data_IF_414626212678
#
_entry.id   IF_414626212678
#
_cell.length_a   1.000
_cell.length_b   1.000
_cell.length_c   1.000
_cell.angle_alpha   90.00
_cell.angle_beta   90.00
_cell.angle_gamma   90.00
#
_symmetry.space_group_name_H-M   'P 1'
#
loop_
_entity.id
_entity.type
_entity.pdbx_description
1 polymer ?
#
# COMPACT_ATOMS: atom_id res chain seq x y z
N UNK A 1 -7.86 -48.89 -12.06
CA UNK A 1 -6.57 -48.32 -11.31
C UNK A 1 -6.92 -46.85 -11.19
N UNK A 2 -7.37 -46.64 -9.90
CA UNK A 2 -6.62 -46.20 -8.80
C UNK A 2 -5.80 -45.22 -8.84
N UNK A 3 -6.17 -44.17 -8.19
CA UNK A 3 -5.56 -43.55 -6.84
C UNK A 3 -6.96 -42.22 -6.16
N UNK A 4 -7.77 -42.89 -5.35
CA UNK A 4 -8.34 -41.72 -4.90
C UNK A 4 -8.08 -41.96 -3.75
N UNK A 5 -7.41 -40.82 -3.00
CA UNK A 5 -7.18 -40.12 -1.69
C UNK A 5 -6.79 -39.04 -1.34
N UNK A 6 -6.98 -38.40 -0.43
CA UNK A 6 -7.19 -38.24 0.90
C UNK A 6 -7.78 -36.63 0.88
N UNK A 7 -9.02 -36.17 1.82
CA UNK A 7 -9.21 -35.04 2.87
C UNK A 7 -10.24 -34.45 2.64
N UNK A 8 -11.42 -35.65 3.66
CA UNK A 8 -12.72 -35.27 4.66
C UNK A 8 -12.91 -36.10 5.68
N UNK A 9 -12.11 -35.64 6.88
CA UNK A 9 -12.38 -35.93 8.01
C UNK A 9 -12.13 -35.36 9.62
N UNK A 10 -12.62 -34.51 9.43
CA UNK A 10 -12.67 -33.68 11.18
C UNK A 10 -14.05 -32.60 11.02
N UNK A 11 -14.95 -33.47 11.71
CA UNK A 11 -16.27 -32.19 11.88
C UNK A 11 -17.18 -33.77 12.97
N UNK A 12 -16.99 -33.85 13.87
CA UNK A 12 -18.04 -35.37 14.73
C UNK A 12 -19.29 -34.35 14.84
N UNK A 13 -20.96 -34.58 14.59
CA UNK A 13 -21.98 -34.02 14.51
C UNK A 13 -22.34 -34.53 16.11
N UNK A 14 -22.45 -33.48 17.14
CA UNK A 14 -23.20 -33.88 18.21
C UNK A 14 -24.46 -34.04 18.36
N UNK A 15 -24.94 -34.80 18.46
CA UNK A 15 -26.26 -35.62 19.37
C UNK A 15 -26.89 -34.46 20.24
N UNK A 16 -27.97 -34.70 19.73
CA UNK A 16 -29.30 -33.82 20.71
C UNK A 16 -29.31 -34.58 21.48
N UNK A 17 -29.33 -33.96 23.26
CA UNK A 17 -30.10 -34.41 24.26
C UNK A 17 -30.87 -33.47 24.56
N UNK A 18 -32.26 -33.59 24.82
CA UNK A 18 -33.32 -33.45 25.27
C UNK A 18 -33.51 -33.14 26.87
N UNK A 19 -33.31 -32.03 27.50
CA UNK A 19 -33.07 -32.08 28.69
C UNK A 19 -34.23 -31.00 29.08
N UNK A 20 -35.35 -31.18 29.63
CA UNK A 20 -36.56 -30.66 30.13
C UNK A 20 -36.31 -28.98 30.93
N UNK A 21 -37.07 -28.30 30.43
CA UNK A 21 -37.15 -26.64 30.66
C UNK A 21 -37.89 -26.91 32.04
N UNK A 22 -36.49 -26.59 33.20
CA UNK A 22 -36.90 -25.92 34.25
C UNK A 22 -37.09 -24.24 33.82
N UNK A 23 -37.84 -23.46 34.40
CA UNK A 23 -38.17 -22.17 34.60
C UNK A 23 -36.62 -21.50 35.26
N UNK A 24 -35.77 -21.43 34.83
CA UNK A 24 -34.61 -21.10 35.00
C UNK A 24 -35.31 -19.22 35.29
N UNK A 25 -35.20 -18.19 36.35
CA UNK A 25 -35.32 -17.33 36.28
C UNK A 25 -34.06 -16.73 35.33
N UNK A 26 -34.76 -15.33 34.66
CA UNK A 26 -33.90 -14.64 33.83
C UNK A 26 -32.41 -14.23 33.86
N UNK A 27 -31.40 -14.96 33.49
CA UNK A 27 -30.33 -14.01 34.01
C UNK A 27 -30.04 -12.35 33.88
N UNK A 28 -29.61 -12.28 35.09
CA UNK A 28 -29.35 -10.59 35.14
C UNK A 28 -28.91 -10.39 33.83
N UNK A 29 -29.66 -8.91 33.69
CA UNK A 29 -28.99 -8.72 32.16
C UNK A 29 -28.07 -7.90 32.66
N UNK A 30 -26.99 -8.67 31.10
CA UNK A 30 -25.52 -8.26 31.13
C UNK A 30 -25.36 -6.74 31.28
N UNK A 31 -24.30 -6.58 32.35
CA UNK A 31 -23.93 -4.93 32.38
C UNK A 31 -23.69 -4.43 31.32
N UNK A 32 -24.16 -2.97 31.28
CA UNK A 32 -24.36 -2.56 30.00
C UNK A 32 -22.54 -2.05 29.25
N UNK A 33 -22.43 -2.45 28.07
CA UNK A 33 -21.31 -2.60 27.43
C UNK A 33 -19.77 -1.28 27.85
N UNK A 34 -21.03 -0.23 28.30
CA UNK A 34 -20.39 1.04 28.62
C UNK A 34 -19.76 1.34 29.63
N UNK A 35 -20.28 0.45 30.89
CA UNK A 35 -19.99 -0.03 31.93
C UNK A 35 -18.48 -1.01 31.86
N UNK A 36 -18.68 -2.12 31.20
CA UNK A 36 -18.01 -3.32 30.69
C UNK A 36 -16.47 -2.38 29.97
N UNK A 37 -16.77 -1.66 28.97
CA UNK A 37 -15.03 -0.48 28.95
C UNK A 37 -14.74 0.11 29.86
N UNK A 38 -15.60 0.96 30.60
CA UNK A 38 -14.95 1.96 31.91
C UNK A 38 -14.11 0.91 32.97
N UNK A 39 -14.79 -0.37 33.21
CA UNK A 39 -13.99 -1.23 33.94
C UNK A 39 -12.41 -1.64 33.75
N UNK A 40 -13.11 -1.94 31.89
CA UNK A 40 -11.60 -2.47 31.43
C UNK A 40 -10.63 -1.06 31.46
N UNK A 41 -10.96 0.01 31.03
CA UNK A 41 -10.02 1.14 31.02
C UNK A 41 -9.22 1.25 32.58
N UNK A 42 -9.94 1.02 33.30
CA UNK A 42 -9.51 1.15 35.14
C UNK A 42 -8.50 0.34 35.27
N UNK A 43 -8.71 -0.97 34.89
CA UNK A 43 -8.19 -2.13 34.85
C UNK A 43 -6.43 -1.49 34.21
N UNK A 44 -6.46 -0.96 32.76
CA UNK A 44 -5.59 -1.25 32.04
C UNK A 44 -4.38 0.17 32.43
N UNK A 45 -5.36 1.27 32.61
CA UNK A 45 -4.43 2.70 32.54
C UNK A 45 -4.67 3.10 34.23
N UNK A 46 -3.63 3.94 34.96
CA UNK A 46 -3.32 4.61 36.08
C UNK A 46 -3.94 5.77 36.12
N UNK A 47 -4.59 6.03 37.31
CA UNK A 47 -4.92 7.27 37.79
C UNK A 47 -4.42 8.70 37.38
N UNK A 48 -3.36 8.42 37.04
CA UNK A 48 -2.52 9.55 36.34
C UNK A 48 -2.50 9.98 34.35
N UNK A 49 -2.94 8.42 34.16
CA UNK A 49 -3.11 8.57 32.44
C UNK A 49 -4.72 8.96 32.68
N UNK A 50 -5.28 7.96 33.01
CA UNK A 50 -6.70 8.44 32.99
C UNK A 50 -7.47 9.24 33.64
N UNK A 51 -7.71 10.06 33.32
CA UNK A 51 -8.77 11.06 34.19
C UNK A 51 -10.30 10.90 34.43
N UNK A 52 -10.92 10.41 34.69
CA UNK A 52 -12.71 10.52 34.47
C UNK A 52 -13.15 12.53 35.12
N UNK A 53 -13.63 12.61 34.06
CA UNK A 53 -14.80 14.00 34.90
C UNK A 53 -16.01 13.75 35.15
N UNK A 54 -16.16 12.35 34.66
CA UNK A 54 -17.91 11.73 35.54
C UNK A 54 -17.88 10.55 35.05
N UNK A 55 -19.04 9.76 35.15
CA UNK A 55 -18.52 8.40 34.95
C UNK A 55 -18.42 7.87 34.07
N UNK A 56 -18.76 8.47 32.83
CA UNK A 56 -18.56 8.04 31.67
C UNK A 56 -17.81 9.04 30.30
N UNK A 57 -17.61 9.68 31.18
CA UNK A 57 -16.57 11.31 30.57
C UNK A 57 -14.86 11.00 31.39
N UNK A 58 -14.24 10.95 29.88
CA UNK A 58 -12.93 10.80 30.55
C UNK A 58 -11.94 11.53 30.14
N UNK A 59 -10.82 11.86 30.82
CA UNK A 59 -9.50 11.90 29.17
C UNK A 59 -8.48 11.04 29.85
N UNK A 60 -7.69 10.82 28.51
CA UNK A 60 -6.80 9.46 28.76
C UNK A 60 -5.64 10.16 27.93
N UNK A 61 -4.34 10.01 28.76
CA UNK A 61 -2.89 10.54 28.22
C UNK A 61 -2.20 9.05 27.89
N UNK A 62 -1.89 9.21 26.35
CA UNK A 62 -1.69 8.08 25.83
C UNK A 62 -0.09 8.58 25.23
N UNK A 63 0.79 7.94 26.06
CA UNK A 63 2.53 7.74 25.52
C UNK A 63 2.48 7.28 23.96
N UNK A 64 2.79 7.86 22.77
CA UNK A 64 2.88 7.62 21.45
C UNK A 64 4.31 8.23 21.23
N UNK A 65 5.11 7.38 21.19
CA UNK A 65 6.61 7.60 20.80
C UNK A 65 6.82 8.45 21.72
N UNK A 66 7.74 9.80 20.90
CA UNK A 66 8.18 10.96 21.73
C UNK A 66 7.06 12.16 21.92
N UNK A 67 5.79 11.73 22.20
CA UNK A 67 5.20 12.54 22.46
C UNK A 67 3.61 11.98 23.30
N UNK A 68 2.95 12.68 23.91
CA UNK A 68 1.78 12.51 24.73
C UNK A 68 0.38 13.11 23.95
N UNK A 69 -0.28 12.12 23.84
CA UNK A 69 -1.81 12.12 23.14
C UNK A 69 -2.69 12.03 23.70
N UNK A 70 -3.54 13.35 24.57
CA UNK A 70 -4.34 13.38 25.36
C UNK A 70 -5.85 12.79 23.84
N UNK A 71 -6.53 11.85 24.25
CA UNK A 71 -8.04 11.04 24.16
C UNK A 71 -8.98 11.84 25.68
N UNK A 72 -9.77 12.78 24.91
CA UNK A 72 -10.97 13.16 25.36
C UNK A 72 -12.05 12.07 24.88
N UNK A 73 -12.82 11.21 26.23
CA UNK A 73 -14.08 10.42 25.70
C UNK A 73 -15.03 10.87 26.71
N UNK A 74 -16.09 10.69 25.76
CA UNK A 74 -17.34 10.63 26.09
C UNK A 74 -18.45 9.34 25.96
N UNK A 75 -18.68 8.81 26.69
CA UNK A 75 -19.99 7.49 26.39
C UNK A 75 -21.01 7.23 26.46
N UNK A 76 -22.26 7.81 25.53
CA UNK A 76 -23.79 7.91 25.21
C UNK A 76 -24.35 7.04 26.27
N UNK A 77 -25.70 7.70 26.10
CA UNK A 77 -26.34 6.60 27.12
C UNK A 77 -26.73 5.15 26.31
N UNK A 78 -26.79 5.65 24.91
CA UNK A 78 -26.84 4.28 23.87
C UNK A 78 -25.99 3.60 23.53
N UNK A 79 -24.88 3.40 24.21
CA UNK A 79 -23.52 3.43 23.60
C UNK A 79 -23.69 1.64 23.57
N UNK A 80 -23.29 0.92 23.01
CA UNK A 80 -22.41 1.05 21.35
C UNK A 80 -22.91 1.24 20.25
N UNK A 81 -24.55 1.54 20.50
CA UNK A 81 -25.13 1.69 19.35
C UNK A 81 -25.76 3.57 18.92
N UNK A 82 -25.04 3.97 19.60
CA UNK A 82 -24.67 5.40 19.61
C UNK A 82 -23.04 5.75 19.85
N UNK A 83 -22.08 6.16 18.85
CA UNK A 83 -21.10 6.13 18.45
C UNK A 83 -20.28 6.78 19.73
N UNK A 84 -19.40 6.71 20.41
CA UNK A 84 -18.76 7.70 21.63
C UNK A 84 -18.56 8.52 20.58
N UNK A 85 -18.05 10.18 21.56
CA UNK A 85 -17.76 11.33 20.93
C UNK A 85 -16.13 11.20 21.33
N UNK A 86 -15.58 11.45 20.61
CA UNK A 86 -14.00 11.52 20.63
C UNK A 86 -13.71 13.15 20.37
N UNK A 87 -12.25 13.55 21.21
CA UNK A 87 -11.61 14.75 21.08
C UNK A 87 -10.03 14.54 20.95
N UNK A 88 -9.46 14.62 20.19
CA UNK A 88 -7.72 14.15 20.22
C UNK A 88 -6.96 15.53 20.26
N UNK A 89 -5.97 15.38 21.04
CA UNK A 89 -5.22 17.14 21.21
C UNK A 89 -3.73 16.39 21.34
N UNK A 90 -2.25 17.18 20.33
CA UNK A 90 -1.16 16.42 20.83
C UNK A 90 -0.34 17.75 20.50
N UNK A 91 0.10 17.99 21.40
CA UNK A 91 1.64 18.97 21.30
C UNK A 91 2.16 19.61 20.21
N UNK A 92 2.58 18.20 19.68
CA UNK A 92 4.00 18.14 18.60
C UNK A 92 2.47 17.85 16.89
N UNK A 93 1.34 18.01 17.39
CA UNK A 93 0.77 17.91 15.37
C UNK A 93 -0.02 19.57 15.15
N UNK A 94 0.15 19.95 14.59
CA UNK A 94 -0.45 21.28 13.82
C UNK A 94 -2.13 21.20 13.93
N UNK A 95 -2.58 21.96 13.58
CA UNK A 95 -4.35 22.24 13.92
C UNK A 95 -4.47 21.26 12.55
N UNK A 96 -3.82 21.27 11.63
CA UNK A 96 -4.20 20.11 9.68
C UNK A 96 -4.30 19.09 10.52
N UNK A 97 -2.95 18.70 10.92
CA UNK A 97 -2.55 17.20 11.07
C UNK A 97 -3.46 16.59 12.26
N UNK A 98 -4.12 17.70 13.50
CA UNK A 98 -4.98 16.43 14.56
C UNK A 98 -6.50 16.68 13.65
N UNK A 99 -6.70 17.45 12.30
CA UNK A 99 -8.17 17.46 11.96
C UNK A 99 -8.06 16.08 10.81
N UNK A 100 -6.77 15.56 10.45
CA UNK A 100 -7.01 14.96 9.62
C UNK A 100 -6.84 13.42 10.40
N UNK A 101 -6.16 13.76 11.90
CA UNK A 101 -5.97 12.29 12.40
C UNK A 101 -7.61 12.44 13.29
N UNK A 102 -8.07 13.00 13.00
CA UNK A 102 -9.32 12.88 13.84
C UNK A 102 -10.42 12.46 12.91
N UNK A 103 -10.57 12.77 11.76
CA UNK A 103 -11.37 12.33 10.43
C UNK A 103 -11.14 10.86 10.06
N UNK A 104 -9.92 10.58 9.85
CA UNK A 104 -9.51 8.94 10.39
C UNK A 104 -9.85 8.42 11.07
N UNK A 105 -9.92 8.77 12.33
CA UNK A 105 -10.36 8.18 13.87
C UNK A 105 -12.14 7.64 13.63
N UNK A 106 -12.32 8.91 13.01
CA UNK A 106 -13.81 8.77 13.10
C UNK A 106 -14.63 7.39 11.80
N UNK A 107 -13.94 7.79 10.79
CA UNK A 107 -13.87 6.81 9.82
C UNK A 107 -13.55 5.33 10.32
N UNK A 108 -12.76 5.21 11.05
CA UNK A 108 -12.25 3.54 11.62
C UNK A 108 -12.97 3.10 12.73
N UNK A 109 -13.63 4.46 13.43
CA UNK A 109 -15.19 4.10 14.60
C UNK A 109 -16.32 3.88 14.08
N UNK A 110 -16.41 4.09 12.61
CA UNK A 110 -17.88 4.04 12.54
C UNK A 110 -17.60 2.30 11.26
N UNK A 111 -16.56 1.97 10.97
CA UNK A 111 -16.21 0.39 10.60
C UNK A 111 -15.99 -0.21 11.51
N UNK A 112 -16.30 0.23 13.48
CA UNK A 112 -16.52 -1.17 14.29
C UNK A 112 -17.27 -1.97 13.95
N UNK A 113 -17.17 -3.03 14.40
CA UNK A 113 -18.51 -4.01 14.91
C UNK A 113 -19.50 -3.85 15.77
N UNK A 114 -21.39 -3.84 15.92
CA UNK A 114 -22.00 -3.64 16.85
C UNK A 114 -21.90 -4.40 17.70
N UNK A 115 -20.27 -5.08 18.58
CA UNK A 115 -20.05 -5.19 19.61
C UNK A 115 -18.59 -4.99 19.99
N UNK A 116 -17.85 -4.12 19.25
CA UNK A 116 -16.67 -3.65 19.40
C UNK A 116 -16.34 -2.47 20.74
N UNK A 117 -15.83 -2.73 21.54
CA UNK A 117 -15.50 -1.71 22.33
C UNK A 117 -14.61 -0.60 21.55
N UNK A 118 -15.25 0.48 21.14
CA UNK A 118 -14.75 1.77 20.70
C UNK A 118 -13.59 2.51 21.27
N UNK A 119 -13.49 2.59 22.41
CA UNK A 119 -11.96 3.10 23.05
C UNK A 119 -11.40 2.45 22.83
N UNK A 120 -11.41 1.58 22.87
CA UNK A 120 -10.02 0.42 22.72
C UNK A 120 -9.80 0.51 21.44
N UNK A 121 -10.54 0.64 20.29
CA UNK A 121 -10.35 0.78 18.77
C UNK A 121 -9.73 2.14 18.57
N UNK A 122 -10.52 2.95 19.23
CA UNK A 122 -9.96 4.70 19.02
C UNK A 122 -8.32 4.30 19.83
N UNK A 123 -7.99 3.88 20.60
CA UNK A 123 -6.75 3.68 21.55
C UNK A 123 -5.85 2.68 20.74
N UNK A 124 -6.08 1.98 19.92
CA UNK A 124 -5.08 1.28 19.02
C UNK A 124 -4.87 1.99 17.72
N UNK A 125 -5.97 2.62 17.49
CA UNK A 125 -5.49 3.51 16.48
C UNK A 125 -4.76 4.65 16.18
N UNK A 126 -4.91 5.49 17.38
CA UNK A 126 -3.75 6.06 17.58
C UNK A 126 -2.54 5.90 18.02
N UNK A 127 -2.58 4.88 18.42
CA UNK A 127 -1.23 4.60 18.70
C UNK A 127 0.01 3.97 17.44
N UNK A 128 -1.54 3.21 16.78
CA UNK A 128 -0.83 3.21 15.63
C UNK A 128 -0.31 4.58 14.55
N UNK A 129 -1.08 5.44 14.39
CA UNK A 129 -1.63 6.38 13.53
C UNK A 129 -0.72 8.09 13.87
N UNK A 130 -0.75 7.91 15.18
CA UNK A 130 -0.43 9.54 15.82
C UNK A 130 1.14 9.14 15.71
N UNK A 131 1.98 8.37 16.20
CA UNK A 131 3.66 7.82 16.16
C UNK A 131 4.02 8.68 14.82
N UNK A 132 3.21 8.02 13.89
CA UNK A 132 3.92 8.24 12.34
C UNK A 132 3.36 9.88 12.22
N UNK A 133 2.25 10.35 12.81
CA UNK A 133 2.23 11.88 12.45
C UNK A 133 3.03 12.33 12.95
N UNK A 134 3.38 12.16 14.39
CA UNK A 134 4.30 12.71 15.27
C UNK A 134 5.79 12.88 14.93
N UNK A 135 5.88 11.84 14.32
CA UNK A 135 7.19 11.54 13.53
C UNK A 135 7.93 12.34 11.88
N UNK A 136 6.85 12.68 11.60
CA UNK A 136 6.46 13.18 10.33
C UNK A 136 6.92 14.70 10.42
N UNK A 137 6.46 15.15 11.65
CA UNK A 137 6.00 16.67 12.43
C UNK A 137 7.66 16.88 12.65
N UNK A 138 7.91 15.71 13.46
CA UNK A 138 9.71 15.84 14.43
C UNK A 138 10.85 16.02 13.64
N UNK A 139 10.51 15.66 12.05
CA UNK A 139 11.39 15.71 11.33
C UNK A 139 11.06 17.20 10.72
N UNK A 140 11.98 18.30 10.54
CA UNK A 140 12.32 19.46 10.46
C UNK A 140 12.14 19.22 8.92
N UNK A 141 10.91 19.24 8.11
CA UNK A 141 10.30 19.60 6.66
C UNK A 141 11.50 20.53 6.48
N UNK A 142 12.42 20.80 6.51
CA UNK A 142 13.29 21.24 5.29
C UNK A 142 12.31 21.24 3.98
N UNK A 143 11.33 21.89 3.83
CA UNK A 143 10.03 21.96 3.17
C UNK A 143 11.39 22.26 1.84
N UNK A 144 11.63 22.07 0.84
CA UNK A 144 12.31 22.18 -0.24
C UNK A 144 11.79 23.54 -0.50
N UNK A 145 12.47 24.01 -1.04
CA UNK A 145 11.91 25.34 -1.63
C UNK A 145 11.40 25.24 -3.21
N UNK A 146 10.65 24.34 -3.38
CA UNK A 146 9.76 23.99 -4.10
C UNK A 146 8.66 24.74 -4.16
N UNK A 147 7.95 25.82 -4.02
CA UNK A 147 7.55 27.07 -3.72
C UNK A 147 7.89 27.92 -4.44
N UNK A 148 9.75 28.33 -4.09
CA UNK A 148 9.89 29.58 -5.36
C UNK A 148 10.80 28.63 -6.47
N UNK A 149 11.20 27.39 -7.01
CA UNK A 149 10.74 26.28 -7.88
C UNK A 149 10.17 26.02 -8.85
N UNK A 150 8.73 26.49 -8.36
CA UNK A 150 7.34 25.82 -8.81
C UNK A 150 7.09 26.17 -9.99
N UNK A 151 6.92 27.57 -10.42
CA UNK A 151 6.47 27.99 -11.95
C UNK A 151 7.49 27.63 -12.93
N UNK A 152 8.77 27.64 -12.63
CA UNK A 152 9.85 26.93 -13.62
C UNK A 152 9.67 25.46 -13.68
N UNK A 153 9.12 24.98 -12.66
CA UNK A 153 8.52 23.25 -12.81
C UNK A 153 7.76 23.35 -13.57
N UNK A 154 6.42 23.94 -13.59
CA UNK A 154 4.92 23.98 -14.13
C UNK A 154 5.19 24.27 -15.93
N UNK A 155 6.20 25.41 -16.21
CA UNK A 155 6.76 25.29 -17.57
C UNK A 155 7.43 24.22 -18.37
N UNK A 156 8.58 23.51 -17.10
CA UNK A 156 9.31 22.12 -17.85
C UNK A 156 8.53 21.42 -17.82
N UNK A 157 6.77 21.04 -17.40
CA UNK A 157 6.26 19.96 -17.07
C UNK A 157 5.06 20.36 -18.54
N UNK A 158 4.45 21.41 -18.58
CA UNK A 158 3.86 22.16 -19.95
C UNK A 158 5.04 21.93 -21.30
N UNK A 159 6.13 22.46 -21.11
CA UNK A 159 6.74 22.48 -22.06
C UNK A 159 7.30 20.57 -22.39
N UNK A 160 7.33 19.72 -21.94
CA UNK A 160 7.33 18.33 -21.89
C UNK A 160 6.02 18.13 -22.58
N UNK A 161 4.87 17.81 -21.77
CA UNK A 161 3.36 17.78 -22.65
C UNK A 161 3.42 18.07 -23.82
N UNK A 162 3.73 19.26 -24.11
CA UNK A 162 4.05 19.88 -25.50
C UNK A 162 4.65 18.92 -26.44
N UNK A 163 5.63 18.66 -26.02
CA UNK A 163 6.90 18.28 -26.80
C UNK A 163 6.32 16.86 -27.18
N UNK A 164 5.24 16.26 -26.16
CA UNK A 164 5.06 14.65 -26.64
C UNK A 164 3.83 14.47 -27.32
N UNK A 165 3.15 15.69 -27.62
CA UNK A 165 2.11 15.77 -28.37
C UNK A 165 0.70 16.17 -27.86
N UNK A 166 0.74 16.72 -26.73
CA UNK A 166 -0.68 16.94 -25.86
C UNK A 166 -0.96 18.50 -26.40
N UNK A 167 -2.10 18.79 -27.23
CA UNK A 167 -2.95 20.03 -26.98
C UNK A 167 -3.16 20.63 -26.03
N UNK A 168 -2.85 21.72 -25.97
CA UNK A 168 -2.79 22.85 -24.71
C UNK A 168 -3.76 23.68 -24.38
N UNK A 169 -5.05 23.95 -23.22
CA UNK A 169 -6.13 24.13 -23.29
C UNK A 169 -6.35 25.53 -21.89
N UNK A 170 -4.92 26.23 -21.51
CA UNK A 170 -4.83 26.83 -20.35
C UNK A 170 -3.74 25.94 -19.91
N UNK A 171 -3.51 25.23 -18.41
CA UNK A 171 -3.16 24.12 -17.74
C UNK A 171 -3.52 22.86 -18.15
N UNK A 172 -4.45 22.45 -18.69
CA UNK A 172 -4.95 21.44 -19.18
C UNK A 172 -4.49 21.00 -20.78
N UNK A 173 -3.91 19.69 -20.45
CA UNK A 173 -3.12 19.13 -21.49
C UNK A 173 -4.05 17.62 -22.08
N UNK A 174 -4.49 17.60 -23.49
CA UNK A 174 -4.94 16.90 -24.04
C UNK A 174 -4.09 15.79 -25.00
N UNK A 175 -4.10 14.48 -25.23
CA UNK A 175 -3.76 13.99 -25.89
C UNK A 175 -5.18 13.31 -26.66
N UNK A 176 -5.61 13.69 -27.56
CA UNK A 176 -6.86 13.06 -27.99
C UNK A 176 -6.82 11.53 -28.48
N UNK A 177 -5.77 11.04 -29.60
CA UNK A 177 -5.24 9.57 -29.68
C UNK A 177 -5.13 8.68 -28.87
N UNK A 178 -4.33 8.94 -27.85
CA UNK A 178 -4.33 7.81 -26.40
C UNK A 178 -5.13 8.22 -25.48
N UNK A 179 -6.62 8.91 -25.62
CA UNK A 179 -6.87 9.47 -24.88
C UNK A 179 -6.58 9.50 -23.13
N UNK A 180 -6.06 11.03 -23.11
CA UNK A 180 -4.81 10.92 -21.90
C UNK A 180 -5.17 12.64 -21.89
N UNK A 181 -5.75 12.63 -20.53
CA UNK A 181 -5.72 14.33 -20.16
C UNK A 181 -4.94 14.63 -18.92
N UNK A 182 -3.98 15.69 -18.76
CA UNK A 182 -3.10 15.99 -17.78
C UNK A 182 -3.66 17.85 -17.33
N UNK A 183 -3.68 17.65 -16.32
CA UNK A 183 -4.29 19.17 -15.14
C UNK A 183 -3.05 19.70 -14.84
N UNK A 184 -1.65 20.62 -14.96
CA UNK A 184 -1.41 21.20 -14.22
C UNK A 184 -1.73 22.55 -13.25
N UNK A 185 -1.70 21.81 -11.75
CA UNK A 185 -2.60 22.83 -10.41
C UNK A 185 -1.38 23.76 -10.18
N UNK A 186 -2.01 24.75 -9.32
CA UNK A 186 -1.21 25.99 -8.79
C UNK A 186 -0.37 25.26 -7.65
N UNK A 187 0.97 25.46 -7.56
CA UNK A 187 1.56 24.91 -6.58
C UNK A 187 1.15 25.43 -4.80
N UNK A 188 0.69 26.68 -5.10
CA UNK A 188 -0.29 27.04 -3.97
C UNK A 188 -0.99 26.24 -2.98
N UNK A 189 -1.76 25.40 -4.52
CA UNK A 189 -2.89 25.02 -3.86
C UNK A 189 -2.81 23.37 -3.86
N UNK A 190 -1.51 22.98 -3.41
CA UNK A 190 -1.04 21.63 -3.54
C UNK A 190 -0.21 21.27 -2.14
N UNK A 191 -0.59 19.82 -1.76
CA UNK A 191 0.56 19.66 -0.34
C UNK A 191 1.66 18.98 -0.91
N UNK A 192 1.64 18.10 -2.04
CA UNK A 192 2.63 17.60 -2.43
C UNK A 192 2.90 17.85 -4.52
N UNK A 193 4.37 17.75 -4.48
CA UNK A 193 4.84 18.03 -6.21
C UNK A 193 3.43 17.24 -7.18
N UNK A 194 3.48 15.81 -6.51
CA UNK A 194 2.64 14.96 -7.18
C UNK A 194 1.08 15.50 -7.65
N UNK A 195 0.65 16.41 -7.17
CA UNK A 195 -0.80 16.55 -6.35
C UNK A 195 -0.90 17.94 -7.54
N UNK A 196 0.42 18.61 -7.88
CA UNK A 196 0.27 19.51 -9.32
C UNK A 196 0.22 18.84 -10.17
N UNK A 197 0.30 18.08 -10.66
CA UNK A 197 -0.09 17.26 -11.62
C UNK A 197 -1.50 15.97 -11.55
N UNK A 198 -2.77 16.23 -12.23
CA UNK A 198 -3.30 15.53 -12.29
C UNK A 198 -3.73 14.95 -13.91
N UNK A 199 -3.33 13.37 -13.32
CA UNK A 199 -3.73 12.89 -15.05
C UNK A 199 -4.88 11.68 -14.89
N UNK A 200 -5.50 11.61 -15.70
CA UNK A 200 -6.94 11.17 -16.32
C UNK A 200 -6.52 10.28 -17.53
N UNK A 201 -6.82 9.20 -17.54
CA UNK A 201 -6.68 8.24 -18.80
C UNK A 201 -7.64 7.08 -18.82
N UNK A 202 -8.37 6.94 -19.86
CA UNK A 202 -9.32 5.69 -20.32
C UNK A 202 -8.36 4.22 -19.47
N UNK A 203 -9.51 3.97 -18.87
CA UNK A 203 -9.35 2.20 -18.18
C UNK A 203 -8.34 2.10 -17.38
N UNK A 204 -7.77 3.26 -16.90
CA UNK A 204 -6.76 3.30 -16.07
C UNK A 204 -7.00 4.24 -14.54
N UNK A 205 -6.88 3.14 -13.27
CA UNK A 205 -7.60 4.03 -12.39
C UNK A 205 -6.70 5.57 -11.75
N UNK A 206 -7.25 6.60 -11.10
CA UNK A 206 -6.61 7.78 -10.84
C UNK A 206 -5.36 7.55 -9.96
N UNK A 207 -5.98 6.32 -9.23
CA UNK A 207 -4.87 5.90 -7.92
C UNK A 207 -3.35 5.44 -8.88
N UNK A 208 -3.50 4.59 -9.80
CA UNK A 208 -2.24 4.19 -10.70
C UNK A 208 -1.35 4.79 -11.30
N UNK A 209 -2.48 6.14 -11.84
CA UNK A 209 -2.40 7.46 -12.59
C UNK A 209 -1.34 8.18 -11.58
N UNK A 210 -1.86 8.29 -10.19
CA UNK A 210 -0.99 9.36 -9.20
C UNK A 210 0.32 8.77 -8.77
N UNK A 211 0.54 7.17 -8.59
CA UNK A 211 1.41 6.80 -8.17
C UNK A 211 2.58 6.43 -9.57
N UNK A 212 1.88 6.30 -10.58
CA UNK A 212 2.85 6.64 -11.93
C UNK A 212 3.50 7.85 -12.21
N UNK A 213 2.82 9.29 -11.78
CA UNK A 213 3.50 10.57 -11.72
C UNK A 213 4.62 10.85 -10.45
N UNK A 214 4.15 10.57 -9.89
CA UNK A 214 4.84 10.32 -8.26
C UNK A 214 6.20 9.79 -8.40
N UNK A 215 6.42 8.59 -9.15
CA UNK A 215 7.59 8.37 -9.27
C UNK A 215 8.59 8.53 -10.51
N UNK A 216 7.74 9.34 -11.66
CA UNK A 216 8.32 10.02 -12.84
C UNK A 216 8.93 10.88 -12.40
N UNK A 217 8.17 11.59 -11.47
CA UNK A 217 8.60 12.82 -10.67
C UNK A 217 10.01 12.72 -9.85
N UNK A 218 9.79 11.51 -9.23
CA UNK A 218 11.30 11.32 -8.11
C UNK A 218 12.19 11.05 -9.17
N UNK A 219 11.84 9.96 -10.03
CA UNK A 219 13.01 9.61 -11.29
C UNK A 219 13.92 9.85 -11.81
N UNK A 220 12.38 11.41 -12.15
CA UNK A 220 13.70 12.63 -13.07
C UNK A 220 13.15 14.02 -12.59
N UNK A 221 13.64 14.56 -11.91
CA UNK A 221 13.96 15.86 -10.66
C UNK A 221 13.47 17.15 -12.15
N UNK A 222 14.29 16.51 -13.27
CA UNK A 222 14.08 17.63 -14.12
C UNK A 222 13.18 17.86 -15.04
N UNK A 223 11.88 16.84 -15.01
CA UNK A 223 10.86 16.97 -15.95
C UNK A 223 11.35 16.73 -17.17
N UNK A 224 12.35 16.96 -17.61
CA UNK A 224 12.79 16.64 -19.23
C UNK A 224 11.89 15.10 -19.89
N UNK A 225 11.38 15.50 -20.48
CA UNK A 225 11.14 14.10 -21.60
C UNK A 225 9.91 13.26 -20.40
N UNK A 226 9.15 14.17 -19.28
CA UNK A 226 8.23 13.76 -18.57
C UNK A 226 6.76 13.38 -19.19
N UNK A 227 6.45 14.67 -20.12
CA UNK A 227 5.04 14.03 -20.97
C UNK A 227 5.10 12.65 -22.13
N UNK A 228 6.42 12.21 -22.44
CA UNK A 228 6.80 10.98 -23.55
C UNK A 228 6.48 9.46 -22.49
N UNK A 229 7.30 9.69 -21.36
CA UNK A 229 7.25 9.01 -20.05
C UNK A 229 5.64 8.31 -19.69
N UNK A 230 5.46 9.45 -19.20
CA UNK A 230 3.79 9.41 -18.26
C UNK A 230 2.94 8.75 -19.59
N UNK A 231 2.77 9.31 -21.01
CA UNK A 231 2.25 8.58 -21.94
C UNK A 231 2.71 7.01 -22.30
N UNK A 232 4.06 6.55 -22.14
CA UNK A 232 4.16 5.03 -22.62
C UNK A 232 3.65 4.38 -21.20
N UNK A 233 3.80 4.63 -19.85
CA UNK A 233 3.48 4.33 -18.83
C UNK A 233 2.35 4.01 -18.68
N UNK A 234 1.51 5.20 -19.37
CA UNK A 234 -0.50 4.76 -19.14
C UNK A 234 -0.30 3.60 -20.49
N UNK A 235 0.08 3.84 -21.75
CA UNK A 235 -0.08 2.66 -22.77
C UNK A 235 0.14 1.78 -22.13
N UNK A 236 1.11 1.60 -21.45
CA UNK A 236 1.87 -0.07 -20.97
C UNK A 236 0.77 -0.48 -20.19
N UNK A 237 0.33 0.25 -19.31
CA UNK A 237 -0.46 -0.03 -17.98
C UNK A 237 -2.50 -0.56 -18.87
N UNK A 238 -2.62 -0.02 -19.51
CA UNK A 238 -3.70 0.07 -20.29
C UNK A 238 -3.76 -1.18 -21.39
N UNK A 239 -2.46 -1.57 -22.04
CA UNK A 239 -2.22 -2.93 -22.66
C UNK A 239 -2.44 -3.90 -22.21
N UNK A 240 -1.83 -3.60 -21.05
CA UNK A 240 -1.40 -5.04 -19.61
C UNK A 240 -2.82 -5.27 -19.05
N UNK A 241 -3.24 -4.27 -18.67
CA UNK A 241 -5.14 -4.78 -18.36
C UNK A 241 -5.85 -5.45 -19.31
N UNK A 242 -5.50 -5.10 -20.86
CA UNK A 242 -6.46 -5.48 -21.64
C UNK A 242 -6.36 -7.00 -22.14
N UNK A 243 -7.33 -7.53 -23.04
CA UNK A 243 -7.66 -8.84 -22.99
C UNK A 243 -6.23 -9.19 -24.76
N UNK A 244 -5.76 -8.30 -25.13
CA UNK A 244 -4.64 -7.97 -26.14
C UNK A 244 -3.68 -8.37 -25.63
N UNK A 245 -3.06 -8.05 -24.66
CA UNK A 245 -1.99 -8.69 -23.79
C UNK A 245 -2.15 -10.15 -23.99
N UNK A 246 -3.17 -11.10 -24.25
CA UNK A 246 -3.00 -12.56 -24.13
C UNK A 246 -2.96 -12.82 -25.99
N UNK A 247 -3.82 -11.90 -26.63
CA UNK A 247 -3.70 -12.20 -28.03
C UNK A 247 -2.32 -12.98 -28.84
N UNK A 248 -2.36 -13.37 -29.62
CA UNK A 248 -1.74 -13.86 -30.75
C UNK A 248 -0.46 -12.83 -31.19
N UNK A 249 0.09 -12.17 -30.45
CA UNK A 249 0.71 -10.85 -31.18
C UNK A 249 2.00 -11.04 -32.24
N UNK A 250 1.92 -10.53 -32.55
CA UNK A 250 2.90 -10.48 -34.36
C UNK A 250 4.17 -11.04 -34.13
N UNK A 251 4.74 -11.31 -32.76
CA UNK A 251 5.97 -11.52 -32.17
C UNK A 251 6.27 -13.55 -32.33
N UNK A 252 6.20 -14.03 -33.85
CA UNK A 252 5.98 -15.04 -34.02
C UNK A 252 7.91 -15.41 -34.58
N UNK A 253 8.47 -14.20 -33.94
CA UNK A 253 10.25 -14.85 -33.86
C UNK A 253 10.20 -15.62 -33.09
N UNK A 254 11.32 -16.76 -33.41
CA UNK A 254 11.60 -18.33 -32.88
C UNK A 254 11.98 -17.90 -31.49
N UNK A 255 10.97 -18.70 -30.91
CA UNK A 255 11.12 -18.25 -29.57
C UNK A 255 12.46 -19.15 -29.14
N UNK A 256 13.54 -18.11 -28.56
CA UNK A 256 14.79 -18.76 -27.62
C UNK A 256 14.17 -19.42 -26.62
N UNK A 257 14.93 -20.51 -26.25
CA UNK A 257 14.68 -21.68 -25.24
C UNK A 257 14.53 -20.69 -23.90
N UNK A 258 13.85 -20.97 -23.36
CA UNK A 258 13.22 -20.30 -21.59
C UNK A 258 14.68 -20.56 -20.99
N UNK A 259 15.55 -19.49 -20.33
CA UNK A 259 16.42 -19.67 -19.33
C UNK A 259 16.00 -20.34 -18.43
N UNK A 260 16.52 -21.52 -17.50
CA UNK A 260 16.54 -21.64 -16.37
C UNK A 260 17.16 -21.53 -15.19
N UNK A 261 17.23 -22.27 -14.10
CA UNK A 261 17.34 -22.09 -13.01
C UNK A 261 18.99 -21.23 -12.75
N UNK A 262 19.80 -21.48 -12.67
CA UNK A 262 21.02 -20.26 -12.36
C UNK A 262 21.51 -19.52 -13.28
N UNK A 263 20.73 -19.54 -14.65
CA UNK A 263 21.17 -18.62 -15.69
C UNK A 263 20.35 -17.59 -15.38
N UNK A 264 18.75 -17.89 -14.98
CA UNK A 264 17.94 -16.85 -15.03
C UNK A 264 18.74 -15.68 -13.48
N UNK A 265 18.86 -16.43 -12.30
CA UNK A 265 19.67 -15.75 -10.86
C UNK A 265 21.28 -15.01 -11.88
N UNK A 266 21.78 -15.00 -12.04
CA UNK A 266 22.98 -14.96 -13.09
C UNK A 266 22.51 -13.80 -13.82
N UNK A 267 21.49 -13.99 -14.48
CA UNK A 267 21.22 -12.59 -15.42
C UNK A 267 20.69 -11.33 -14.61
N UNK A 268 19.73 -11.55 -13.86
CA UNK A 268 19.40 -11.34 -12.83
C UNK A 268 20.67 -10.31 -11.72
N UNK A 269 21.59 -10.81 -11.59
CA UNK A 269 22.38 -10.53 -10.68
C UNK A 269 23.04 -9.17 -11.65
N UNK A 270 23.16 -9.05 -12.71
CA UNK A 270 23.59 -8.32 -13.92
C UNK A 270 22.91 -7.08 -14.16
N UNK A 271 21.43 -7.29 -13.69
CA UNK A 271 20.69 -6.90 -14.43
C UNK A 271 19.95 -5.59 -12.86
N UNK A 272 20.20 -6.12 -11.80
CA UNK A 272 19.87 -5.44 -10.43
C UNK A 272 20.48 -5.48 -9.85
N UNK A 273 20.96 -4.07 -8.79
CA UNK A 273 21.87 -3.59 -8.12
C UNK A 273 21.93 -4.65 -7.16
N UNK A 274 22.92 -5.03 -6.40
CA UNK A 274 23.31 -6.08 -5.25
C UNK A 274 22.72 -4.97 -3.63
N UNK A 275 22.46 -6.25 -3.20
CA UNK A 275 21.95 -5.53 -2.05
C UNK A 275 22.93 -4.63 -1.66
N UNK A 276 23.79 -4.34 -1.45
CA UNK A 276 25.55 -3.71 -0.87
C UNK A 276 24.94 -2.28 -1.35
N UNK A 277 24.75 -2.55 -3.00
CA UNK A 277 24.44 -1.33 -4.17
C UNK A 277 23.48 -0.39 -4.07
N UNK A 278 22.29 -1.45 -3.85
CA UNK A 278 20.85 -0.94 -3.40
C UNK A 278 20.36 -0.12 -1.85
N UNK A 279 21.47 -0.50 -0.74
CA UNK A 279 21.30 0.01 0.71
C UNK A 279 21.82 0.85 0.53
N UNK A 280 23.29 1.17 -0.10
CA UNK A 280 24.36 2.22 -0.24
C UNK A 280 23.02 3.55 -0.81
N UNK A 281 22.15 3.19 -2.13
CA UNK A 281 21.43 4.03 -2.64
C UNK A 281 20.17 4.92 -1.69
N UNK A 282 19.89 3.86 -0.96
CA UNK A 282 18.44 3.98 -0.19
C UNK A 282 19.41 4.98 0.93
N UNK A 283 20.45 4.22 1.56
CA UNK A 283 20.85 4.94 3.24
C UNK A 283 22.32 5.31 2.84
N UNK A 284 22.85 6.21 2.01
CA UNK A 284 24.09 7.05 1.61
C UNK A 284 24.95 7.22 3.15
N UNK A 285 24.52 7.56 4.74
CA UNK A 285 25.22 7.35 5.32
C UNK A 285 25.61 5.68 6.35
N UNK A 286 24.71 4.98 5.36
CA UNK A 286 25.43 3.16 5.83
C UNK A 286 24.33 3.03 7.36
N UNK A 287 24.28 3.68 8.04
CA UNK A 287 23.01 3.43 9.02
C UNK A 287 22.43 2.26 9.08
N UNK A 288 21.59 2.15 7.68
CA UNK A 288 20.70 0.67 7.48
C UNK A 288 21.00 0.22 6.29
N UNK A 289 20.77 -1.46 6.32
CA UNK A 289 20.99 -1.89 5.06
C UNK A 289 19.67 -2.89 5.32
N UNK A 290 19.75 -3.79 3.80
CA UNK A 290 18.80 -4.59 3.90
C UNK A 290 19.25 -5.83 4.65
N UNK A 291 18.31 -6.18 5.50
CA UNK A 291 18.49 -7.45 6.31
C UNK A 291 18.21 -8.72 5.41
N UNK A 292 18.76 -9.29 4.86
CA UNK A 292 18.42 -11.06 4.12
C UNK A 292 17.54 -12.15 4.90
N UNK A 293 18.06 -11.92 5.84
CA UNK A 293 17.50 -12.81 7.14
C UNK A 293 16.27 -12.82 7.83
N UNK A 294 15.78 -11.51 7.37
CA UNK A 294 14.38 -10.44 7.65
C UNK A 294 13.26 -11.84 7.48
N UNK A 295 12.40 -12.26 8.49
CA UNK A 295 11.38 -13.00 8.24
C UNK A 295 10.04 -12.17 7.53
N UNK A 296 10.15 -12.00 6.10
CA UNK A 296 9.37 -11.16 5.38
C UNK A 296 8.48 -12.50 4.48
N UNK A 297 6.75 -11.88 4.65
CA UNK A 297 5.94 -12.63 3.85
C UNK A 297 6.12 -11.47 2.80
N UNK A 298 6.02 -12.28 1.38
CA UNK A 298 5.40 -11.99 0.32
C UNK A 298 4.21 -12.30 -0.51
N UNK A 299 3.27 -11.25 -0.52
CA UNK A 299 1.75 -12.01 -1.52
C UNK A 299 2.13 -10.99 -2.57
N UNK A 300 1.60 -12.15 -3.56
CA UNK A 300 1.02 -11.18 -4.85
C UNK A 300 -0.10 -11.85 -5.03
N UNK A 301 -0.99 -10.85 -6.04
CA UNK A 301 -2.36 -11.36 -6.42
C UNK A 301 -2.59 -10.10 -7.69
N UNK A 302 -3.74 -10.46 -7.97
CA UNK A 302 -4.32 -9.69 -9.58
C UNK A 302 -5.72 -8.74 -8.50
N UNK A 303 -5.86 -7.71 -8.90
CA UNK A 303 -6.40 -6.73 -8.59
C UNK A 303 -8.30 -7.13 -9.88
N UNK A 304 -8.17 -7.30 -10.72
CA UNK A 304 -9.11 -8.11 -11.78
C UNK A 304 -10.05 -9.32 -10.44
N UNK A 305 -9.10 -9.68 -9.72
CA UNK A 305 -10.00 -11.36 -8.64
C UNK A 305 -9.88 -11.05 -7.29
N UNK A 306 -9.24 -10.09 -6.72
CA UNK A 306 -9.26 -9.45 -5.34
C UNK A 306 -9.43 -8.44 -4.79
N UNK A 307 -9.71 -7.88 -4.21
CA UNK A 307 -9.49 -6.63 -3.45
C UNK A 307 -8.49 -6.28 -2.28
N UNK A 308 -8.25 -5.04 -1.94
CA UNK A 308 -7.29 -4.77 -1.15
C UNK A 308 -8.02 -5.29 0.32
N UNK A 309 -8.76 -5.37 0.09
CA UNK A 309 -9.63 -5.52 1.60
C UNK A 309 -10.11 -7.12 2.15
N UNK A 310 -9.61 -7.61 1.04
CA UNK A 310 -9.51 -8.94 0.93
C UNK A 310 -9.00 -9.60 2.30
N UNK A 311 -10.16 -10.97 2.75
CA UNK A 311 -9.51 -11.43 4.23
C UNK A 311 -8.17 -11.95 4.02
N UNK A 312 -7.80 -12.67 3.14
CA UNK A 312 -6.49 -13.09 2.45
C UNK A 312 -5.26 -12.28 2.62
N UNK A 313 -5.53 -10.82 2.66
CA UNK A 313 -4.55 -9.55 2.93
C UNK A 313 -4.66 -8.71 3.84
N UNK A 314 -5.34 -9.00 5.37
CA UNK A 314 -5.45 -8.50 6.32
C UNK A 314 -4.37 -8.36 6.50
N UNK A 315 -3.51 -9.34 6.81
CA UNK A 315 -2.14 -9.65 7.70
C UNK A 315 -0.92 -8.37 6.39
N UNK A 316 -1.76 -8.03 4.99
CA UNK A 316 -0.80 -7.40 4.64
C UNK A 316 -0.37 -5.85 5.29
N UNK A 317 0.89 -5.54 5.05
CA UNK A 317 1.18 -3.55 5.95
C UNK A 317 1.18 -3.03 4.78
N UNK A 318 1.33 -3.40 4.14
CA UNK A 318 1.91 -2.90 2.39
C UNK A 318 1.35 -3.34 1.52
N UNK A 319 0.89 -2.47 0.43
CA UNK A 319 0.36 -3.04 -1.29
C UNK A 319 1.56 -2.33 -2.33
N UNK A 320 1.87 -3.17 -2.86
CA UNK A 320 2.89 -2.32 -4.02
C UNK A 320 2.06 -2.34 -4.89
N UNK A 321 2.07 -1.79 -5.67
CA UNK A 321 1.48 -1.34 -7.42
C UNK A 321 2.54 -1.78 -8.21
N UNK A 322 2.62 -3.02 -8.84
CA UNK A 322 3.42 -3.72 -9.79
C UNK A 322 2.81 -3.53 -11.48
N UNK A 323 1.68 -2.57 -11.21
CA UNK A 323 1.49 -2.36 -12.52
C UNK A 323 1.83 -1.37 -13.67
N UNK A 324 2.71 -0.51 -13.07
CA UNK A 324 3.47 0.21 -13.79
C UNK A 324 5.25 -0.16 -14.51
N UNK A 325 5.04 -1.41 -14.11
CA UNK A 325 6.52 -2.59 -14.74
C UNK A 325 5.92 -3.04 -15.97
N UNK A 326 6.90 -3.11 -16.74
CA UNK A 326 7.01 -4.06 -17.84
C UNK A 326 7.52 -5.66 -18.00
N UNK A 327 6.49 -6.19 -18.34
CA UNK A 327 6.86 -8.18 -18.24
C UNK A 327 7.16 -8.72 -19.20
N UNK A 328 6.80 -7.61 -20.37
CA UNK A 328 7.58 -7.70 -21.92
C UNK A 328 8.26 -7.67 -22.97
N UNK A 329 8.29 -8.19 -23.68
CA UNK A 329 9.94 -8.19 -24.46
C UNK A 329 10.28 -9.34 -24.80
N UNK A 330 11.70 -9.40 -25.44
CA UNK A 330 12.28 -11.04 -25.87
C UNK A 330 12.09 -12.01 -25.60
N UNK A 331 10.54 -12.09 -26.44
CA UNK A 331 10.23 -13.48 -27.20
C UNK A 331 9.37 -14.06 -26.02
N UNK A 332 9.11 -13.23 -24.44
CA UNK A 332 8.12 -13.90 -23.55
C UNK A 332 6.89 -14.24 -23.80
N UNK A 333 6.02 -15.76 -23.55
CA UNK A 333 5.10 -15.86 -23.95
C UNK A 333 3.81 -15.37 -23.14
N UNK A 334 3.02 -13.87 -22.66
CA UNK A 334 2.27 -13.36 -21.58
C UNK A 334 1.30 -14.82 -21.51
N UNK A 335 1.07 -15.41 -22.14
CA UNK A 335 -0.17 -16.89 -21.75
C UNK A 335 0.23 -17.36 -21.17
N UNK A 336 1.68 -17.64 -20.49
CA UNK A 336 2.24 -18.39 -19.26
C UNK A 336 2.04 -17.72 -18.35
N UNK A 337 2.09 -17.66 -16.68
CA UNK A 337 2.53 -16.77 -15.78
C UNK A 337 3.67 -16.87 -15.45
N UNK A 338 4.62 -16.13 -15.26
CA UNK A 338 6.13 -15.75 -14.34
C UNK A 338 6.65 -16.96 -13.98
N UNK A 339 6.34 -17.96 -13.08
CA UNK A 339 6.99 -18.97 -12.83
C UNK A 339 6.93 -20.02 -13.99
N UNK A 340 6.07 -20.13 -15.06
CA UNK A 340 6.34 -20.84 -16.34
C UNK A 340 7.24 -20.01 -17.25
N UNK A 341 7.78 -19.00 -17.06
CA UNK A 341 7.75 -18.03 -18.40
C UNK A 341 9.38 -17.03 -17.23
N UNK A 342 10.21 -17.82 -17.41
CA UNK A 342 11.46 -16.35 -16.59
C UNK A 342 11.58 -15.27 -17.50
N UNK A 343 11.19 -15.68 -18.79
CA UNK A 343 11.50 -14.13 -19.20
C UNK A 343 11.17 -13.18 -19.04
N UNK A 344 9.42 -13.15 -18.82
CA UNK A 344 8.38 -12.49 -18.27
C UNK A 344 9.04 -11.84 -16.69
N UNK A 345 9.62 -12.57 -15.89
CA UNK A 345 10.53 -12.35 -14.53
C UNK A 345 11.92 -10.89 -15.11
N UNK A 346 12.41 -11.71 -15.97
CA UNK A 346 13.61 -10.91 -16.42
C UNK A 346 12.98 -9.90 -17.36
N UNK A 347 12.42 -9.56 -17.75
CA UNK A 347 11.51 -8.38 -18.24
C UNK A 347 10.96 -7.07 -17.06
N UNK A 348 10.44 -7.87 -15.99
CA UNK A 348 10.71 -6.65 -15.21
C UNK A 348 12.14 -6.35 -14.53
N UNK A 349 12.86 -7.21 -14.23
CA UNK A 349 13.93 -6.61 -13.77
C UNK A 349 14.71 -5.71 -14.40
N UNK A 350 14.73 -5.98 -15.85
CA UNK A 350 14.84 -4.67 -17.04
C UNK A 350 14.07 -3.30 -16.10
N UNK A 351 13.17 -3.62 -16.06
CA UNK A 351 12.03 -2.55 -15.75
C UNK A 351 12.10 -1.89 -14.55
N UNK A 352 12.61 -2.70 -13.40
CA UNK A 352 13.56 -2.01 -11.91
C UNK A 352 14.84 -1.91 -12.05
N UNK A 353 15.66 -1.72 -12.69
CA UNK A 353 17.01 -1.39 -13.23
C UNK A 353 17.37 -0.17 -13.04
N UNK A 354 16.43 0.54 -13.82
CA UNK A 354 16.41 2.12 -13.80
C UNK A 354 14.81 2.99 -14.04
N UNK A 355 15.11 4.43 -14.03
CA UNK A 355 14.07 5.26 -13.90
C UNK A 355 13.20 5.15 -12.72
N UNK A 356 12.19 5.39 -12.97
CA UNK A 356 10.36 4.88 -12.58
C UNK A 356 10.74 3.44 -11.55
N UNK A 357 11.44 2.66 -12.03
CA UNK A 357 11.53 1.02 -11.57
C UNK A 357 12.57 1.38 -10.56
N UNK A 358 13.16 1.65 -10.80
CA UNK A 358 14.49 1.71 -9.89
C UNK A 358 13.65 2.43 -8.66
N UNK A 359 13.07 3.57 -9.13
CA UNK A 359 12.57 4.43 -7.87
C UNK A 359 11.65 3.79 -7.00
N UNK A 360 10.77 2.79 -8.08
CA UNK A 360 9.45 1.60 -6.62
C UNK A 360 10.79 0.51 -6.05
N UNK A 361 11.28 -0.07 -6.87
CA UNK A 361 12.40 -1.06 -5.88
C UNK A 361 13.08 0.11 -4.69
N UNK A 362 13.75 0.77 -5.29
CA UNK A 362 13.78 1.60 -3.36
C UNK A 362 13.12 2.31 -2.76
N UNK A 363 12.07 2.39 -2.94
CA UNK A 363 11.00 3.21 -1.81
C UNK A 363 10.11 1.33 -1.24
N UNK A 364 10.28 0.46 -2.13
CA UNK A 364 9.27 -0.75 -1.10
C UNK A 364 10.59 -1.14 -0.43
N UNK A 365 12.22 -1.85 -0.72
CA UNK A 365 13.16 -1.70 0.18
C UNK A 365 12.96 -0.72 0.99
N UNK A 366 12.91 0.30 0.79
CA UNK A 366 13.61 1.20 2.15
C UNK A 366 11.88 1.38 3.26
N UNK A 367 10.84 1.03 2.82
CA UNK A 367 9.63 1.07 3.51
C UNK A 367 10.04 -0.22 4.19
N UNK A 368 9.73 -1.52 3.92
CA UNK A 368 10.29 -2.56 4.70
C UNK A 368 11.62 -2.77 5.50
N UNK A 369 12.20 -2.16 5.40
CA UNK A 369 13.46 -1.95 6.48
C UNK A 369 12.82 -0.83 7.21
N UNK A 370 12.64 0.24 7.15
CA UNK A 370 12.38 1.51 8.05
C UNK A 370 11.14 1.36 8.93
N UNK A 371 10.06 0.30 8.16
CA UNK A 371 8.69 0.26 9.03
C UNK A 371 8.64 -1.00 9.82
N UNK A 372 9.83 -1.93 9.51
CA UNK A 372 9.88 -3.27 10.14
C UNK A 372 8.77 -4.06 9.51
N UNK A 373 8.46 -4.33 8.14
CA UNK A 373 7.57 -4.74 8.05
C UNK A 373 7.85 -6.01 7.84
N UNK A 374 6.57 -7.03 8.57
CA UNK A 374 6.56 -8.42 8.16
C UNK A 374 6.22 -9.25 7.05
N UNK A 375 4.97 -8.39 6.53
CA UNK A 375 4.37 -8.90 5.30
C UNK A 375 3.90 -8.20 4.08
N UNK A 376 4.24 -7.99 3.23
CA UNK A 376 3.47 -7.06 2.40
C UNK A 376 2.88 -7.94 1.07
N UNK A 377 1.92 -6.87 0.15
CA UNK A 377 1.46 -7.52 -1.19
C UNK A 377 1.58 -6.77 -2.16
N UNK A 378 1.25 -7.39 -3.14
CA UNK A 378 2.32 -6.83 -4.43
C UNK A 378 1.41 -7.55 -5.08
N UNK A 379 0.64 -6.20 -6.11
CA UNK A 379 -0.49 -6.46 -7.08
C UNK A 379 -0.36 -6.15 -8.36
N UNK A 380 -0.79 -6.40 -9.51
CA UNK A 380 -1.33 -6.18 -11.03
C UNK A 380 -2.56 -6.63 -11.04
N UNK A 381 -2.71 -5.93 -12.30
CA UNK A 381 -4.46 -6.55 -12.70
C UNK A 381 -4.79 -7.63 -12.91
N UNK A 382 -4.19 -8.80 -13.44
CA UNK A 382 -4.22 -10.34 -13.88
C UNK A 382 -3.78 -11.08 -12.55
N UNK A 383 -2.22 -10.26 -11.52
CA UNK A 383 -1.95 -11.12 -10.83
C UNK A 383 -1.14 -12.19 -11.32
N UNK A 384 -0.53 -12.76 -12.75
CA UNK A 384 0.17 -14.00 -12.84
C UNK A 384 1.69 -13.39 -13.46
N UNK A 385 1.62 -12.06 -13.89
CA UNK A 385 3.37 -11.66 -14.52
C UNK A 385 3.83 -10.57 -13.62
N UNK A 386 3.74 -9.56 -13.61
CA UNK A 386 3.93 -8.10 -12.92
C UNK A 386 4.54 -8.43 -11.75
N UNK A 387 3.32 -8.74 -10.39
CA UNK A 387 2.99 -8.45 -9.11
C UNK A 387 3.87 -10.32 -8.82
N UNK A 388 3.98 -11.40 -9.29
CA UNK A 388 4.57 -12.59 -9.39
C UNK A 388 6.12 -12.28 -9.18
N UNK A 389 7.03 -11.73 -10.88
CA UNK A 389 7.84 -11.38 -10.78
C UNK A 389 8.55 -10.82 -9.72
N UNK A 390 7.76 -9.51 -9.36
CA UNK A 390 8.47 -8.37 -8.18
C UNK A 390 8.61 -9.23 -7.01
N UNK A 391 7.46 -10.13 -6.99
CA UNK A 391 7.75 -11.11 -5.61
C UNK A 391 9.15 -11.80 -5.84
N UNK A 392 9.44 -12.53 -7.12
CA UNK A 392 10.26 -13.67 -7.08
C UNK A 392 11.96 -12.78 -7.06
N UNK A 393 11.64 -11.68 -7.40
CA UNK A 393 12.80 -10.79 -7.56
C UNK A 393 13.22 -10.50 -6.22
N UNK A 394 12.15 -9.62 -5.70
CA UNK A 394 12.51 -9.39 -3.62
C UNK A 394 12.98 -11.05 -3.18
N UNK A 395 12.53 -11.97 -3.11
CA UNK A 395 12.99 -13.15 -2.73
C UNK A 395 14.33 -14.05 -3.39
N UNK A 396 14.49 -13.53 -4.24
CA UNK A 396 15.65 -13.64 -4.92
C UNK A 396 16.89 -12.98 -4.54
N UNK A 397 16.82 -12.09 -4.93
CA UNK A 397 18.06 -11.11 -4.66
C UNK A 397 18.24 -10.72 -3.27
N UNK A 398 16.76 -10.26 -2.79
CA UNK A 398 17.05 -9.34 -1.44
C UNK A 398 16.81 -10.14 -0.41
N UNK A 399 15.63 -10.62 -0.14
CA UNK A 399 15.07 -11.31 1.01
C UNK A 399 14.92 -12.97 0.49
N UNK A 400 16.11 -13.56 0.69
CA UNK A 400 16.72 -15.26 0.43
C UNK A 400 15.35 -16.12 1.41
N UNK A 401 15.21 -15.55 2.55
CA UNK A 401 14.45 -15.88 3.60
C UNK A 401 12.92 -15.59 3.76
N UNK A 402 12.37 -15.25 2.71
CA UNK A 402 10.67 -14.56 3.19
C UNK A 402 10.27 -15.77 2.34
N UNK A 403 8.62 -15.82 3.04
CA UNK A 403 7.62 -16.96 2.77
C UNK A 403 7.01 -16.08 1.66
N UNK A 404 6.53 -16.67 0.24
CA UNK A 404 6.58 -16.37 -0.67
C UNK A 404 4.98 -17.13 -1.20
N UNK A 405 3.55 -16.31 -1.27
CA UNK A 405 2.83 -16.63 -1.62
C UNK A 405 2.08 -15.89 -3.09
N UNK A 406 1.62 -16.66 -3.67
CA UNK A 406 1.37 -16.18 -5.06
C UNK A 406 -0.74 -16.97 -5.08
N UNK A 407 -1.20 -15.71 -4.55
CA UNK A 407 -2.59 -16.20 -4.34
C UNK A 407 -3.64 -15.69 -5.33
N UNK A 408 -3.26 -15.88 -6.92
CA UNK A 408 -4.14 -15.88 -8.19
C UNK A 408 -3.82 -16.81 -9.20
N UNK A 409 -2.84 -16.95 -8.42
CA UNK A 409 -1.76 -18.37 -9.96
C UNK A 409 -2.16 -19.87 -9.16
N UNK A 410 -2.58 -21.01 -9.86
CA UNK A 410 -2.85 -22.49 -8.90
C UNK A 410 -2.23 -23.26 -9.71
#
# INVERSE_FOLDING_TARGET
NTQTSVLTALYPRSSRCSLGHEEVAPPPLPPAMRDMEVEVLRSMYTDDELKFTDAFSFDLHLDVGDSIVRLSCHLPEGYPEEAAAFSVACERLDRQQLDELRHALRASIADCEEQEMQVLHAINFLKEHCGVAVAAAATPTLAPDWQATSDALLERLASSLAAAGFSAYGRVYVHEEKQCTVELREPASCESLVECVLAMADGVSSQDLLELVDLELQANPGCTGFGERLLQGILDMRYMAGSEADGPGSYASRAAPTPHGSEVEERLGRKLPSRQELSASIWPDFKRHIDASRPLRLLSWGDALLSRSSEKLREAQFHVNAKMLNGRGGGADTKQNALEDARIVLNVADALAEGRGLVLLRSVVRKIEEQDLQCISIFCSKGRHRSVSLTVLLKLMYYPDADVRHLTIT
#
